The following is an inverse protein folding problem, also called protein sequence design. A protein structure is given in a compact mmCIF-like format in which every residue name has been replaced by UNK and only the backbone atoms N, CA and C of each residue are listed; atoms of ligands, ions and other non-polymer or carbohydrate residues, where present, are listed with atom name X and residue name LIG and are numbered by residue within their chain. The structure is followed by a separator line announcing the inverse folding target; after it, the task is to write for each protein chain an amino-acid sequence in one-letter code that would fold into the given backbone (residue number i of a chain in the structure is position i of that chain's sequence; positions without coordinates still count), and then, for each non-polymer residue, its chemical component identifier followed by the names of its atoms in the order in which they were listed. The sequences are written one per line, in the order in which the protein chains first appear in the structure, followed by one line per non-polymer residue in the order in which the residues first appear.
data_IF_873938478030
#
_entry.id   IF_873938478030
#
_cell.length_a   1.000
_cell.length_b   1.000
_cell.length_c   1.000
_cell.angle_alpha   90.00
_cell.angle_beta   90.00
_cell.angle_gamma   90.00
#
_symmetry.space_group_name_H-M   'P 1'
#
loop_
_entity.id
_entity.type
_entity.pdbx_description
1 polymer ?
#
# COMPACT_ATOMS: atom_id res chain seq x y z
N UNK A 1 1.43 52.38 -50.87
CA UNK A 1 0.36 52.09 -50.26
C UNK A 1 1.18 52.53 -48.57
N UNK A 2 -0.48 52.79 -48.02
CA UNK A 2 0.02 53.81 -47.00
C UNK A 2 0.73 53.44 -45.80
N UNK A 3 1.57 53.86 -44.97
CA UNK A 3 2.27 53.35 -43.69
C UNK A 3 1.24 53.46 -42.33
N UNK A 4 -0.02 53.94 -42.65
CA UNK A 4 -0.86 53.81 -41.58
C UNK A 4 -1.51 52.32 -41.48
N UNK A 5 -1.50 51.28 -42.87
CA UNK A 5 -1.80 49.96 -42.36
C UNK A 5 -0.99 49.09 -41.69
N UNK A 6 0.58 49.43 -41.91
CA UNK A 6 1.39 48.47 -41.10
C UNK A 6 1.65 49.01 -39.63
N UNK A 7 1.02 49.88 -39.52
CA UNK A 7 0.65 50.01 -37.54
C UNK A 7 -0.29 49.57 -36.99
N UNK A 8 -1.19 49.18 -37.52
CA UNK A 8 -2.63 48.84 -37.14
C UNK A 8 -3.01 46.92 -37.23
N UNK A 9 -1.52 46.66 -38.36
CA UNK A 9 -0.78 44.92 -38.31
C UNK A 9 -0.12 44.85 -37.11
N UNK A 10 0.74 45.79 -36.93
CA UNK A 10 1.75 45.48 -35.29
C UNK A 10 1.25 44.93 -34.34
N UNK A 11 0.13 45.95 -33.85
CA UNK A 11 -0.86 46.04 -32.82
C UNK A 11 -1.86 44.93 -32.51
N UNK A 12 -2.20 44.01 -33.42
CA UNK A 12 -2.58 42.95 -33.59
C UNK A 12 -1.81 41.50 -33.07
N UNK A 13 -0.57 41.69 -33.62
CA UNK A 13 0.42 40.84 -33.31
C UNK A 13 0.86 40.78 -31.65
N UNK A 14 0.40 41.55 -31.01
CA UNK A 14 1.40 41.59 -29.61
C UNK A 14 0.16 40.93 -28.62
N UNK A 15 -0.75 40.59 -28.67
CA UNK A 15 -1.80 40.08 -28.32
C UNK A 15 -2.58 38.00 -28.24
N UNK A 16 -1.48 37.63 -28.54
CA UNK A 16 -1.71 36.17 -28.24
C UNK A 16 -0.20 35.25 -27.67
N UNK A 17 0.17 35.91 -26.71
CA UNK A 17 1.59 35.23 -25.78
C UNK A 17 1.11 35.26 -24.73
N UNK A 18 0.03 35.48 -23.76
CA UNK A 18 -0.59 35.14 -22.63
C UNK A 18 -1.83 33.88 -22.52
N UNK A 19 -1.30 32.95 -21.67
CA UNK A 19 -2.01 31.99 -21.60
C UNK A 19 -2.13 30.88 -22.38
N UNK A 20 -1.27 29.91 -22.71
CA UNK A 20 -1.42 28.80 -21.61
C UNK A 20 -0.32 27.59 -21.48
N UNK A 21 0.29 27.80 -20.62
CA UNK A 21 1.05 26.94 -20.06
C UNK A 21 0.39 26.07 -18.19
N UNK A 22 -0.59 25.81 -17.90
CA UNK A 22 -0.87 25.87 -17.13
C UNK A 22 -1.58 24.26 -17.38
N UNK A 23 -1.03 23.06 -18.06
CA UNK A 23 -1.66 21.62 -17.81
C UNK A 23 -0.42 20.91 -18.04
N UNK A 24 0.19 20.50 -17.22
CA UNK A 24 1.47 19.08 -17.53
C UNK A 24 2.03 19.37 -16.01
N UNK A 25 2.01 19.59 -15.11
CA UNK A 25 2.58 19.19 -13.87
C UNK A 25 1.72 18.02 -13.02
N UNK A 26 1.01 17.16 -13.10
CA UNK A 26 0.42 16.36 -12.46
C UNK A 26 0.98 15.19 -12.79
N UNK A 27 1.38 14.93 -13.48
CA UNK A 27 2.28 13.40 -13.56
C UNK A 27 3.61 13.64 -12.60
N UNK A 28 3.60 12.51 -11.71
CA UNK A 28 4.41 12.12 -10.85
C UNK A 28 5.97 11.66 -11.57
N UNK A 29 6.72 12.47 -11.44
CA UNK A 29 8.21 12.20 -12.07
C UNK A 29 8.59 11.01 -11.92
N UNK A 30 9.14 10.26 -13.46
CA UNK A 30 9.40 8.84 -13.58
C UNK A 30 10.12 8.64 -12.33
N UNK A 31 11.20 9.41 -11.93
CA UNK A 31 11.89 8.62 -10.75
C UNK A 31 11.64 9.14 -9.42
N UNK A 32 10.62 9.60 -9.23
CA UNK A 32 9.87 9.68 -8.06
C UNK A 32 8.78 8.57 -8.20
N UNK A 33 8.20 8.26 -9.10
CA UNK A 33 6.92 6.66 -9.40
C UNK A 33 7.77 5.61 -8.55
N UNK A 34 9.33 5.21 -9.21
CA UNK A 34 9.96 4.11 -9.11
C UNK A 34 10.51 4.38 -7.53
N UNK A 35 10.37 5.25 -6.85
CA UNK A 35 11.24 5.46 -5.64
C UNK A 35 9.65 5.24 -4.50
N UNK A 36 8.52 5.50 -5.10
CA UNK A 36 7.47 5.46 -4.25
C UNK A 36 6.88 3.84 -4.33
N UNK A 37 7.37 3.09 -5.54
CA UNK A 37 6.74 1.91 -5.87
C UNK A 37 7.67 1.06 -5.00
N UNK A 38 9.11 1.42 -4.56
CA UNK A 38 9.85 0.69 -3.97
C UNK A 38 9.68 1.14 -2.66
N UNK A 39 9.40 2.09 -1.98
CA UNK A 39 8.51 1.99 -0.66
C UNK A 39 6.68 1.26 -0.35
N UNK A 40 6.52 1.03 -0.95
CA UNK A 40 5.08 0.31 -1.60
C UNK A 40 5.63 -1.05 -1.14
N UNK A 41 6.55 -1.57 -1.81
CA UNK A 41 6.94 -2.82 -1.91
C UNK A 41 7.91 -3.42 -0.56
N UNK A 42 8.66 -2.51 -0.14
CA UNK A 42 9.14 -2.28 1.20
C UNK A 42 7.87 -2.78 2.22
N UNK A 43 7.37 -1.31 2.39
CA UNK A 43 6.41 -1.83 3.90
C UNK A 43 5.57 -3.23 3.41
N UNK A 44 5.21 -3.47 2.37
CA UNK A 44 4.38 -4.66 1.92
C UNK A 44 4.69 -5.78 2.88
N UNK A 45 6.41 -5.56 2.45
CA UNK A 45 7.32 -6.81 2.74
C UNK A 45 7.62 -6.98 4.34
N UNK A 46 7.69 -5.71 4.84
CA UNK A 46 7.87 -5.16 6.38
C UNK A 46 6.72 -6.16 7.00
N UNK A 47 5.59 -5.86 6.54
CA UNK A 47 4.02 -6.29 7.02
C UNK A 47 4.34 -8.25 6.75
N UNK A 48 4.75 -8.31 5.96
CA UNK A 48 4.86 -9.49 5.84
C UNK A 48 5.99 -10.68 7.01
N UNK A 49 7.06 -9.90 7.37
CA UNK A 49 7.95 -10.39 7.76
C UNK A 49 7.19 -10.18 9.41
N UNK A 50 6.17 -9.03 9.75
CA UNK A 50 5.61 -8.62 11.33
C UNK A 50 4.60 -9.51 11.04
N UNK A 51 3.70 -9.76 10.54
CA UNK A 51 2.93 -11.43 10.08
C UNK A 51 3.66 -12.41 10.70
N UNK A 52 4.79 -12.57 10.05
CA UNK A 52 5.33 -14.28 10.49
C UNK A 52 5.91 -14.04 11.80
N UNK A 53 6.18 -12.92 12.27
CA UNK A 53 6.61 -12.71 13.95
C UNK A 53 5.37 -13.03 14.54
N UNK A 54 4.69 -12.25 14.47
CA UNK A 54 3.38 -12.26 15.23
C UNK A 54 2.58 -13.90 15.12
N UNK A 55 2.20 -14.97 14.14
CA UNK A 55 2.10 -16.07 13.72
C UNK A 55 2.82 -16.93 14.44
N UNK A 56 4.08 -16.36 14.50
CA UNK A 56 5.11 -17.43 15.03
C UNK A 56 4.72 -17.99 16.99
N UNK A 57 4.35 -19.35 16.96
CA UNK A 57 4.02 -19.51 18.76
C UNK A 57 5.29 -19.58 19.09
N UNK A 58 6.57 -19.55 18.59
CA UNK A 58 7.46 -19.72 19.60
C UNK A 58 7.92 -18.13 19.67
N UNK A 59 7.35 -16.70 19.42
CA UNK A 59 7.29 -15.65 19.80
C UNK A 59 6.83 -15.39 20.99
N UNK A 60 7.70 -14.52 22.11
CA UNK A 60 7.04 -14.54 23.44
C UNK A 60 5.89 -12.97 23.47
N UNK A 61 4.69 -13.34 24.05
CA UNK A 61 3.81 -12.62 23.90
C UNK A 61 3.97 -11.08 24.00
N UNK A 62 4.63 -10.30 24.64
CA UNK A 62 5.48 -8.93 24.41
C UNK A 62 6.02 -9.05 23.56
N UNK A 63 7.27 -9.33 22.25
CA UNK A 63 7.36 -9.17 21.87
C UNK A 63 6.30 -9.07 20.37
N UNK A 64 5.97 -10.27 20.87
CA UNK A 64 4.58 -10.28 19.34
C UNK A 64 3.70 -8.95 19.79
N UNK A 65 3.31 -8.31 20.71
CA UNK A 65 2.86 -7.33 21.28
C UNK A 65 3.51 -6.03 20.49
N UNK A 66 4.75 -5.77 20.91
CA UNK A 66 5.26 -5.34 20.40
C UNK A 66 4.86 -4.52 18.80
N UNK A 67 5.17 -5.74 17.99
CA UNK A 67 5.13 -6.30 17.16
C UNK A 67 3.97 -5.82 15.97
N UNK A 68 2.71 -6.46 16.95
CA UNK A 68 1.46 -5.99 16.06
C UNK A 68 1.28 -3.92 16.60
N UNK A 69 1.78 -3.81 17.46
CA UNK A 69 1.98 -2.34 17.39
C UNK A 69 2.52 -1.70 16.29
N UNK A 70 3.97 -1.86 15.94
CA UNK A 70 4.16 -1.51 14.81
C UNK A 70 3.89 -2.30 13.42
N UNK A 71 3.12 -3.35 13.36
CA UNK A 71 2.72 -3.22 12.40
C UNK A 71 1.56 -2.44 11.68
N UNK A 72 0.76 -2.16 13.01
CA UNK A 72 -0.65 -1.35 13.32
C UNK A 72 -0.24 0.44 12.51
N UNK A 73 1.29 0.78 12.54
CA UNK A 73 1.24 1.94 12.45
C UNK A 73 1.30 1.16 10.55
N UNK A 74 1.35 0.78 10.20
CA UNK A 74 1.65 0.86 8.68
C UNK A 74 0.46 1.08 8.32
N UNK A 75 -0.63 0.86 8.49
CA UNK A 75 -2.12 1.13 8.78
C UNK A 75 -2.55 1.91 8.36
N UNK A 76 -3.84 2.95 7.49
CA UNK A 76 -4.36 3.78 7.46
C UNK A 76 -5.27 3.56 8.66
N UNK A 77 -6.41 4.51 9.49
CA UNK A 77 -7.45 4.49 10.47
C UNK A 77 -8.43 3.29 10.55
N UNK A 78 -8.70 2.84 10.39
CA UNK A 78 -9.82 1.59 10.31
C UNK A 78 -9.64 0.94 9.16
N UNK A 79 -8.63 0.49 8.85
CA UNK A 79 -8.64 -0.36 7.63
C UNK A 79 -9.00 -1.91 8.70
N UNK A 80 -8.96 -2.63 7.32
CA UNK A 80 -9.46 -4.39 7.51
C UNK A 80 -8.69 -5.16 6.67
N UNK A 81 -8.67 -6.59 7.22
CA UNK A 81 -8.00 -7.74 6.92
C UNK A 81 -8.83 -8.64 6.76
N UNK A 82 -8.73 -9.24 5.15
CA UNK A 82 -10.14 -10.53 4.21
C UNK A 82 -8.96 -11.40 5.03
N UNK A 83 -9.74 -12.84 5.57
CA UNK A 83 -9.40 -14.06 5.31
C UNK A 83 -10.61 -14.74 5.00
N UNK A 84 -9.53 -15.43 4.84
CA UNK A 84 -10.59 -17.03 3.78
C UNK A 84 -9.86 -18.43 4.30
N UNK A 85 -10.63 -19.42 3.69
CA UNK A 85 -10.00 -20.89 4.05
C UNK A 85 -10.52 -21.52 3.28
N UNK A 86 -10.29 -22.67 3.26
CA UNK A 86 -10.68 -23.61 1.81
C UNK A 86 -11.66 -24.56 2.76
N UNK A 87 -12.15 -24.20 3.82
CA UNK A 87 -13.31 -24.80 4.59
C UNK A 87 -14.92 -23.92 4.65
N UNK A 88 -14.69 -22.73 3.90
CA UNK A 88 -15.82 -21.74 4.18
C UNK A 88 -15.44 -20.85 2.87
N UNK A 89 -16.65 -20.43 1.65
CA UNK A 89 -16.34 -19.92 0.32
C UNK A 89 -16.43 -18.49 0.95
N UNK A 90 -16.96 -18.25 2.10
CA UNK A 90 -17.47 -16.74 2.86
C UNK A 90 -16.27 -16.18 3.45
N UNK A 91 -15.96 -15.24 2.95
CA UNK A 91 -14.68 -13.78 3.31
C UNK A 91 -15.12 -13.13 4.52
N UNK A 92 -13.93 -12.91 5.36
CA UNK A 92 -14.35 -12.69 6.66
C UNK A 92 -13.32 -11.26 6.95
N UNK A 93 -14.09 -10.72 7.02
CA UNK A 93 -13.15 -9.03 7.08
C UNK A 93 -13.01 -8.57 8.97
N UNK A 94 -11.57 -8.46 9.18
CA UNK A 94 -11.15 -8.28 10.61
C UNK A 94 -10.37 -7.13 10.64
N UNK A 95 -11.02 -5.96 11.77
CA UNK A 95 -9.36 -5.06 12.07
C UNK A 95 -8.16 -5.39 12.32
N UNK A 96 -7.14 -4.78 11.33
CA UNK A 96 -6.31 -4.82 11.13
C UNK A 96 -5.29 -5.27 12.63
N UNK A 97 -5.78 -5.15 14.26
CA UNK A 97 -5.24 -5.20 15.15
C UNK A 97 -6.11 -6.55 15.59
N UNK A 98 -7.21 -6.58 15.36
CA UNK A 98 -8.16 -7.76 15.67
C UNK A 98 -7.51 -9.08 14.91
N UNK A 99 -7.01 -8.71 13.61
CA UNK A 99 -6.57 -9.92 12.63
C UNK A 99 -5.59 -10.17 13.55
N UNK A 100 -4.58 -9.26 13.96
CA UNK A 100 -3.15 -10.20 14.63
C UNK A 100 -3.36 -10.46 15.75
N UNK A 101 -4.63 -10.84 16.28
CA UNK A 101 -4.62 -10.92 17.81
C UNK A 101 -5.25 -12.33 17.55
N UNK A 102 -6.20 -12.54 16.77
CA UNK A 102 -6.95 -13.54 15.91
C UNK A 102 -5.76 -14.63 15.24
N UNK A 103 -4.81 -13.99 14.81
CA UNK A 103 -3.57 -14.57 14.21
C UNK A 103 -2.75 -15.59 15.03
N UNK A 104 -2.60 -14.75 16.09
CA UNK A 104 -1.28 -15.15 17.61
C UNK A 104 -2.26 -16.20 18.61
N UNK A 105 -3.97 -16.39 18.25
CA UNK A 105 -4.59 -16.82 19.24
C UNK A 105 -4.81 -18.32 18.41
N UNK A 106 -4.51 -18.62 17.12
CA UNK A 106 -4.65 -19.35 16.48
C UNK A 106 -4.47 -20.82 17.23
N UNK A 107 -5.77 -22.10 17.17
CA UNK A 107 -5.28 -23.58 17.86
C UNK A 107 -4.09 -24.05 17.23
N UNK A 108 -2.82 -23.72 16.75
CA UNK A 108 -1.80 -25.03 15.71
C UNK A 108 -0.66 -24.60 16.80
N UNK A 109 -0.31 -25.61 17.11
CA UNK A 109 1.15 -26.14 17.58
C UNK A 109 1.85 -25.40 17.10
N UNK A 110 2.24 -25.22 15.43
CA UNK A 110 3.12 -24.39 14.67
C UNK A 110 1.94 -23.71 13.34
N UNK A 111 2.67 -22.38 13.45
CA UNK A 111 2.25 -21.66 11.83
C UNK A 111 3.25 -20.80 10.92
N UNK A 112 2.77 -21.20 9.67
CA UNK A 112 4.02 -20.94 8.85
C UNK A 112 3.71 -19.90 8.27
N UNK A 113 4.09 -18.39 7.79
CA UNK A 113 3.77 -17.56 6.90
C UNK A 113 4.59 -17.25 5.85
N UNK A 114 3.86 -17.60 4.64
CA UNK A 114 5.13 -16.82 3.99
C UNK A 114 4.09 -16.01 2.86
N UNK A 115 4.94 -14.83 2.23
CA UNK A 115 4.32 -13.95 1.53
C UNK A 115 5.27 -13.81 0.19
N UNK A 116 4.74 -14.15 -0.79
CA UNK A 116 5.78 -13.88 -2.22
C UNK A 116 5.25 -13.06 -3.32
N UNK A 117 5.54 -13.11 -4.56
CA UNK A 117 5.41 -12.72 -5.89
C UNK A 117 5.04 -11.15 -5.50
N UNK A 118 5.62 -10.32 -4.75
CA UNK A 118 4.90 -9.14 -4.18
C UNK A 118 5.76 -8.39 -5.31
N UNK A 119 5.01 -8.39 -6.88
CA UNK A 119 5.88 -7.58 -7.97
C UNK A 119 4.52 -6.59 -8.67
N UNK A 120 3.20 -6.20 -8.25
CA UNK A 120 2.44 -6.25 -8.85
C UNK A 120 1.63 -4.58 -8.24
N UNK A 121 2.13 -3.91 -8.52
CA UNK A 121 1.20 -1.98 -8.27
C UNK A 121 0.65 -1.81 -9.20
N UNK A 122 -0.94 -1.69 -9.49
CA UNK A 122 -1.29 -1.38 -10.10
C UNK A 122 -0.98 0.57 -10.55
N UNK A 123 -1.50 1.32 -11.49
CA UNK A 123 -1.16 2.38 -11.63
C UNK A 123 -1.72 3.06 -11.02
N UNK A 124 -0.75 4.40 -10.27
CA UNK A 124 -1.52 5.02 -9.21
C UNK A 124 -2.27 6.19 -9.39
N UNK A 125 -3.74 6.00 -9.20
CA UNK A 125 -4.65 7.00 -9.68
C UNK A 125 -5.12 8.24 -8.26
N UNK A 126 -4.73 9.07 -8.93
CA UNK A 126 -4.88 10.67 -8.09
C UNK A 126 -6.36 10.73 -8.20
N UNK A 127 -7.01 10.89 -5.88
CA UNK A 127 -8.24 10.91 -5.66
C UNK A 127 -8.72 12.16 -5.62
N UNK A 128 -9.94 12.57 -5.45
CA UNK A 128 -10.67 13.90 -5.27
C UNK A 128 -9.49 15.27 -4.03
N UNK A 129 -9.11 14.05 -2.78
CA UNK A 129 -8.70 14.98 -1.93
C UNK A 129 -7.00 15.06 -2.12
N UNK A 130 -6.36 14.85 -3.62
CA UNK A 130 -5.27 14.81 -3.89
C UNK A 130 -4.16 13.53 -3.54
N UNK A 131 -4.53 13.00 -2.51
CA UNK A 131 -3.98 11.04 -2.55
C UNK A 131 -3.58 10.47 -3.88
N UNK A 132 -3.03 9.76 -3.82
CA UNK A 132 -2.79 8.71 -4.95
C UNK A 132 -3.14 7.06 -3.90
N UNK A 133 -3.98 6.26 -5.11
CA UNK A 133 -4.23 5.23 -4.67
C UNK A 133 -4.04 4.07 -5.62
N UNK A 134 -3.55 2.88 -4.99
CA UNK A 134 -3.10 1.96 -5.98
C UNK A 134 -3.67 0.70 -5.05
N UNK A 135 -3.29 -0.52 -5.73
CA UNK A 135 -2.78 -1.94 -5.16
C UNK A 135 -1.76 -2.50 -5.15
N UNK A 136 -1.69 -3.37 -4.49
CA UNK A 136 -0.49 -4.15 -4.34
C UNK A 136 -1.14 -5.60 -4.36
N UNK A 137 -1.00 -6.58 -5.19
CA UNK A 137 -1.08 -7.87 -5.11
C UNK A 137 0.25 -9.14 -4.45
N UNK A 138 -0.23 -10.02 -4.02
CA UNK A 138 0.55 -10.92 -3.10
C UNK A 138 0.27 -12.05 -2.90
N UNK A 139 1.09 -13.24 -2.71
CA UNK A 139 0.40 -14.36 -2.37
C UNK A 139 0.77 -14.95 -0.73
N UNK A 140 -0.29 -15.30 -0.27
CA UNK A 140 0.31 -15.80 0.63
C UNK A 140 -0.08 -17.28 0.85
N UNK A 141 0.91 -18.07 1.53
CA UNK A 141 1.38 -19.51 1.87
C UNK A 141 0.84 -19.66 3.13
N UNK A 142 -0.07 -20.02 3.85
CA UNK A 142 -0.49 -21.24 4.72
C UNK A 142 0.08 -22.08 5.55
N UNK A 143 0.51 -22.40 6.50
CA UNK A 143 0.52 -23.78 7.00
C UNK A 143 0.05 -23.90 8.71
N UNK A 144 -0.51 -24.08 8.88
CA UNK A 144 -0.93 -24.93 10.12
C UNK A 144 -0.39 -26.19 10.73
N UNK A 145 0.62 -26.75 11.76
CA UNK A 145 1.02 -27.95 11.89
C UNK A 145 0.13 -28.18 13.69
N UNK A 146 0.05 -29.86 13.91
CA UNK A 146 -0.05 -30.34 14.93
C UNK A 146 0.34 -31.12 15.30
N UNK A 147 1.42 -31.37 16.62
CA UNK A 147 2.82 -32.49 16.44
C UNK A 147 3.42 -31.82 14.84
N UNK A 148 4.09 -33.38 14.77
CA UNK A 148 4.43 -34.26 13.25
C UNK A 148 3.05 -33.66 12.24
N UNK A 149 2.12 -33.73 12.68
CA UNK A 149 0.75 -33.52 11.31
C UNK A 149 0.71 -32.19 10.45
N UNK A 150 0.45 -32.08 9.65
CA UNK A 150 0.10 -30.73 8.74
C UNK A 150 -1.53 -30.99 8.47
N UNK A 151 -2.11 -29.52 9.43
CA UNK A 151 -3.42 -30.04 10.10
C UNK A 151 -4.50 -29.03 8.63
N UNK A 152 -3.07 -28.42 8.52
CA UNK A 152 -4.04 -27.26 7.60
C UNK A 152 -2.92 -26.36 6.13
N UNK A 153 -3.32 -26.60 5.03
CA UNK A 153 -3.29 -25.50 4.00
C UNK A 153 -3.63 -25.20 3.19
N UNK A 154 -3.11 -23.33 3.09
CA UNK A 154 -4.13 -23.00 1.72
C UNK A 154 -2.76 -21.80 0.77
N UNK A 155 -2.99 -21.55 -0.08
CA UNK A 155 -2.34 -20.13 -1.09
C UNK A 155 -3.46 -19.54 -0.78
N UNK A 156 -3.47 -18.46 -0.63
CA UNK A 156 -4.65 -16.58 -1.08
C UNK A 156 -4.03 -15.69 -1.82
N UNK A 157 -4.63 -15.43 -2.36
CA UNK A 157 -4.25 -13.98 -3.31
C UNK A 157 -4.88 -12.79 -2.60
N UNK A 158 -3.53 -11.95 -2.28
CA UNK A 158 -4.53 -11.06 -1.32
C UNK A 158 -3.82 -9.09 -2.74
N UNK A 159 -5.23 -8.33 -2.23
CA UNK A 159 -4.98 -7.50 -2.62
C UNK A 159 -5.07 -6.29 -1.86
N UNK A 160 -3.62 -5.62 -1.82
CA UNK A 160 -3.54 -4.13 -0.67
C UNK A 160 -3.66 -2.98 -1.04
N UNK A 161 -4.75 -2.14 -0.30
CA UNK A 161 -4.90 -1.00 -1.13
C UNK A 161 -3.93 -0.33 -0.61
N UNK A 162 -2.90 0.46 -1.51
CA UNK A 162 -2.58 1.58 -1.03
C UNK A 162 -2.35 3.02 -1.50
N UNK A 163 -2.04 3.86 -0.30
CA UNK A 163 -2.51 5.28 0.19
C UNK A 163 -0.87 6.03 -0.34
N UNK A 164 -0.79 6.83 -1.04
CA UNK A 164 0.61 7.73 -1.68
C UNK A 164 0.01 9.23 -1.09
N UNK A 165 0.88 9.46 -0.08
CA UNK A 165 0.59 10.87 0.16
C UNK A 165 1.46 11.97 0.37
N UNK A 166 1.63 12.94 0.42
CA UNK A 166 3.13 14.17 0.19
C UNK A 166 2.94 15.00 1.72
N UNK A 167 3.74 14.31 2.66
CA UNK A 167 4.26 14.96 3.70
C UNK A 167 5.26 15.97 3.94
N UNK A 168 5.31 16.86 4.87
CA UNK A 168 6.33 17.81 5.19
C UNK A 168 6.75 17.64 6.39
N UNK A 169 7.66 17.94 6.28
CA UNK A 169 8.89 17.96 7.73
C UNK A 169 9.49 18.91 7.87
N UNK A 170 9.98 19.61 8.99
CA UNK A 170 11.27 20.54 9.20
C UNK A 170 12.33 20.44 9.72
N UNK A 171 13.53 20.25 8.71
CA UNK A 171 14.48 19.85 9.08
C UNK A 171 15.60 20.94 8.94
N UNK A 172 16.25 21.47 10.01
CA UNK A 172 16.79 21.86 10.43
C UNK A 172 16.33 23.78 10.02
N UNK A 173 15.21 23.84 10.43
CA UNK A 173 14.43 25.33 9.94
C UNK A 173 13.95 25.36 8.28
N UNK A 174 14.17 24.17 7.50
CA UNK A 174 14.28 24.07 6.30
C UNK A 174 12.52 22.94 5.94
N UNK A 175 11.57 23.34 5.32
CA UNK A 175 10.92 22.46 5.06
C UNK A 175 11.09 21.20 4.05
N UNK A 176 11.04 20.34 4.24
CA UNK A 176 11.02 19.31 3.00
C UNK A 176 9.89 18.55 3.36
N UNK A 177 9.08 18.12 1.86
CA UNK A 177 8.55 17.47 1.65
C UNK A 177 8.85 16.18 0.99
N UNK A 178 8.14 14.68 1.43
CA UNK A 178 8.60 13.70 1.07
C UNK A 178 6.86 12.61 0.55
N UNK A 179 7.45 12.18 0.20
CA UNK A 179 5.99 10.96 -0.18
C UNK A 179 6.15 9.89 0.95
N UNK A 180 4.93 9.72 1.57
CA UNK A 180 4.84 8.13 2.44
C UNK A 180 3.95 7.20 1.44
N UNK A 181 3.96 6.23 2.02
CA UNK A 181 2.72 5.20 2.03
C UNK A 181 2.05 4.52 2.98
N UNK A 182 1.13 4.64 2.82
CA UNK A 182 -0.16 3.86 3.77
C UNK A 182 -0.65 2.63 3.52
N UNK A 183 -0.27 1.52 3.88
CA UNK A 183 -1.60 0.76 3.57
C UNK A 183 -2.98 0.69 4.14
N UNK A 184 -3.85 0.77 3.31
CA UNK A 184 -5.40 0.58 3.29
C UNK A 184 -5.66 -1.15 3.81
N UNK A 185 -6.73 -1.30 3.18
CA UNK A 185 -7.34 -2.61 3.11
C UNK A 185 -6.78 -3.81 2.68
N UNK A 186 -6.91 -5.08 2.57
CA UNK A 186 -6.25 -6.37 2.61
C UNK A 186 -7.76 -6.78 2.16
N UNK A 187 -7.55 -7.32 0.75
CA UNK A 187 -8.98 -8.34 0.50
C UNK A 187 -8.18 -9.50 -0.40
N UNK A 188 -8.75 -10.39 -0.12
CA UNK A 188 -8.73 -11.77 -0.35
C UNK A 188 -9.65 -12.07 -1.75
N UNK A 189 -8.74 -11.92 -2.93
CA UNK A 189 -9.33 -12.42 -4.23
C UNK A 189 -9.58 -13.43 -4.58
N UNK A 190 -8.41 -14.53 -3.88
CA UNK A 190 -8.61 -16.13 -4.19
C UNK A 190 -8.17 -16.84 -3.48
N UNK A 191 -8.83 -18.18 -2.69
CA UNK A 191 -7.99 -19.07 -1.93
C UNK A 191 -7.89 -20.39 -2.64
N UNK A 192 -7.14 -21.08 -2.73
CA UNK A 192 -6.28 -22.63 -3.38
C UNK A 192 -5.17 -23.32 -2.66
N UNK A 193 -5.25 -24.33 -3.20
CA UNK A 193 -4.59 -25.03 -1.98
C UNK A 193 -2.66 -25.18 -2.36
#
# INVERSE_FOLDING_TARGET
MNRRYIQLLAIAFIAVFTSTAVMAQNAVDPNREKAIDSLALEKVKDLGKYIKIIGNKSTPYNEATRVMDRAEELFAPGSEMGVSSLAKEEIEYYKVREYFRRLMALNYDKVTIEWYDVHYISDLERQPDGRYVGVVTIYQKFEGTNGDKLAYKDTTKKDITIYVEKKETQIAGRTIEFWDVILGDIRVSETSI
#
